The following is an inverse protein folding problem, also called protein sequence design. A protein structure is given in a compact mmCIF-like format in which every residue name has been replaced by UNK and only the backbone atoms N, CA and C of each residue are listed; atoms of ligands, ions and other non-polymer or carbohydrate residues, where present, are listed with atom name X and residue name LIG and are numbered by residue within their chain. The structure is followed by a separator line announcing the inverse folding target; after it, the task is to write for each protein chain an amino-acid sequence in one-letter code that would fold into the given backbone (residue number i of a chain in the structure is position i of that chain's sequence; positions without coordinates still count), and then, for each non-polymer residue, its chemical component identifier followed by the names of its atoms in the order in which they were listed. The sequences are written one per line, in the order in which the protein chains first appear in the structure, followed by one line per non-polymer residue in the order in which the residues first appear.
data_IF_229301542110
#
_entry.id   IF_229301542110
#
_cell.length_a   1.000
_cell.length_b   1.000
_cell.length_c   1.000
_cell.angle_alpha   90.00
_cell.angle_beta   90.00
_cell.angle_gamma   90.00
#
_symmetry.space_group_name_H-M   'P 1'
#
loop_
_entity.id
_entity.type
_entity.pdbx_description
1 polymer ?
#
# COMPACT_ATOMS: atom_id res chain seq x y z
N UNK A 1 -1.54 6.74 5.30
CA UNK A 1 -1.93 5.57 5.98
C UNK A 1 -1.42 4.07 5.77
N UNK A 2 -1.54 3.38 4.17
CA UNK A 2 -1.36 2.29 4.04
C UNK A 2 0.18 2.12 3.82
N UNK A 3 1.81 2.99 4.22
CA UNK A 3 2.99 2.54 4.59
C UNK A 3 2.87 2.20 6.19
N UNK A 4 1.44 3.02 6.84
CA UNK A 4 1.73 2.75 8.46
C UNK A 4 1.24 1.38 8.65
N UNK A 5 0.01 1.12 7.82
CA UNK A 5 -0.28 -0.34 8.28
C UNK A 5 0.43 -1.57 7.54
N UNK A 6 1.67 -1.12 6.30
CA UNK A 6 2.41 -2.59 5.96
C UNK A 6 3.49 -2.28 7.03
N UNK A 7 3.68 -1.25 7.98
CA UNK A 7 4.94 -1.01 9.16
C UNK A 7 4.27 -2.10 10.00
N UNK A 8 2.64 -2.02 10.61
CA UNK A 8 2.44 -3.05 11.69
C UNK A 8 2.24 -4.08 11.45
N UNK A 9 1.96 -4.59 9.76
CA UNK A 9 1.23 -5.82 9.31
C UNK A 9 2.60 -6.77 9.50
N UNK A 10 4.03 -5.96 9.82
CA UNK A 10 4.99 -6.69 9.70
C UNK A 10 5.75 -6.69 10.98
N UNK A 11 5.80 -5.16 11.96
CA UNK A 11 6.20 -5.37 13.02
C UNK A 11 5.36 -6.12 14.33
N UNK A 12 4.04 -6.30 13.95
CA UNK A 12 3.39 -7.45 15.18
C UNK A 12 3.59 -8.63 14.24
N UNK A 13 4.08 -9.63 13.90
CA UNK A 13 4.62 -10.67 13.71
C UNK A 13 5.87 -10.65 14.05
N UNK A 14 6.76 -9.70 13.79
CA UNK A 14 8.36 -9.60 14.48
C UNK A 14 8.68 -9.69 15.74
N UNK A 15 7.29 -8.86 16.56
CA UNK A 15 7.22 -9.03 18.01
C UNK A 15 6.77 -9.83 18.66
N UNK A 16 6.08 -10.91 17.98
CA UNK A 16 5.31 -11.83 18.60
C UNK A 16 6.26 -13.15 18.17
N UNK A 17 7.39 -13.12 17.36
CA UNK A 17 7.86 -13.68 17.14
C UNK A 17 7.76 -15.23 16.05
N UNK A 18 6.59 -14.67 15.24
CA UNK A 18 5.80 -15.64 14.50
C UNK A 18 6.00 -15.36 13.14
N UNK A 19 6.46 -16.18 12.61
CA UNK A 19 6.95 -16.67 11.05
C UNK A 19 5.86 -17.04 10.21
N UNK A 20 4.97 -17.39 10.64
CA UNK A 20 3.15 -17.71 9.85
C UNK A 20 2.74 -16.58 9.75
N UNK A 21 2.77 -15.37 11.19
CA UNK A 21 2.20 -14.35 11.26
C UNK A 21 2.89 -13.17 9.73
N UNK A 22 4.25 -13.35 10.10
CA UNK A 22 4.94 -12.76 9.19
C UNK A 22 4.82 -12.90 7.67
N UNK A 23 4.59 -14.02 7.03
CA UNK A 23 4.16 -14.58 5.51
C UNK A 23 2.67 -14.11 5.46
N UNK A 24 2.20 -13.88 6.38
CA UNK A 24 0.69 -13.66 6.52
C UNK A 24 0.60 -12.18 5.90
N UNK A 25 1.51 -11.50 6.76
CA UNK A 25 1.81 -10.00 6.76
C UNK A 25 2.20 -9.80 5.85
N UNK A 26 3.17 -10.14 4.92
CA UNK A 26 3.93 -10.15 3.78
C UNK A 26 2.58 -10.18 2.19
N UNK A 27 2.03 -11.47 2.45
CA UNK A 27 0.47 -11.47 1.42
C UNK A 27 0.01 -10.42 1.58
N UNK A 28 -0.72 -10.04 2.60
CA UNK A 28 -1.62 -8.82 3.06
C UNK A 28 -0.97 -7.50 2.78
N UNK A 29 0.34 -7.40 2.56
CA UNK A 29 1.00 -6.09 1.87
C UNK A 29 0.47 -6.17 0.77
N UNK A 30 0.99 -7.27 0.11
CA UNK A 30 0.52 -7.65 -1.61
C UNK A 30 -0.51 -7.44 -2.07
N UNK A 31 -1.22 -7.72 -1.43
CA UNK A 31 -2.91 -7.81 -1.75
C UNK A 31 -2.92 -5.84 -1.59
N UNK A 32 -2.62 -5.38 -0.43
CA UNK A 32 -2.81 -4.12 -1.05
C UNK A 32 -2.14 -3.07 -1.99
N UNK A 33 -1.33 -3.41 -2.10
CA UNK A 33 -0.82 -3.21 -3.48
C UNK A 33 -1.54 -3.20 -4.64
N UNK A 34 -2.01 -4.62 -4.86
CA UNK A 34 -2.78 -4.48 -5.93
C UNK A 34 -4.12 -3.47 -5.62
N UNK A 35 -5.12 -3.70 -4.65
CA UNK A 35 -5.98 -2.42 -4.03
C UNK A 35 -5.65 -1.37 -4.67
N UNK A 36 -4.49 -0.72 -4.58
CA UNK A 36 -4.12 0.53 -4.25
C UNK A 36 -4.45 0.81 -6.00
N UNK A 37 -3.77 -0.10 -6.90
CA UNK A 37 -3.69 0.13 -8.20
C UNK A 37 -5.26 0.30 -8.61
N UNK A 38 -6.51 -0.27 -7.98
CA UNK A 38 -7.92 -1.03 -8.12
C UNK A 38 -8.15 1.28 -7.68
N UNK A 39 -8.00 1.06 -6.86
CA UNK A 39 -8.24 2.89 -5.99
C UNK A 39 -8.14 3.70 -6.98
N UNK A 40 -6.83 3.83 -7.56
CA UNK A 40 -6.57 5.18 -8.03
C UNK A 40 -7.23 4.95 -9.54
N UNK A 41 -7.39 3.69 -10.63
CA UNK A 41 -7.81 3.55 -11.50
C UNK A 41 -9.95 4.41 -11.37
N UNK A 42 -10.19 4.24 -10.22
CA UNK A 42 -11.64 4.56 -9.60
C UNK A 42 -11.13 5.99 -9.64
N UNK A 43 -10.18 6.54 -9.07
CA UNK A 43 -9.97 7.85 -8.74
C UNK A 43 -9.50 8.35 -9.86
N UNK A 44 -9.25 8.16 -11.23
CA UNK A 44 -9.16 8.23 -12.38
C UNK A 44 -10.08 8.91 -13.01
N UNK A 45 -11.11 7.82 -12.73
CA UNK A 45 -12.49 7.88 -13.34
C UNK A 45 -13.55 8.92 -12.86
N UNK A 46 -13.66 8.86 -11.50
CA UNK A 46 -14.55 9.61 -11.01
C UNK A 46 -14.05 10.96 -10.76
N UNK A 47 -12.70 11.13 -10.47
CA UNK A 47 -12.25 12.64 -9.69
C UNK A 47 -11.48 13.69 -10.98
N UNK A 48 -12.25 14.39 -11.60
CA UNK A 48 -11.94 15.58 -12.36
C UNK A 48 -10.81 16.01 -11.63
N UNK A 49 -9.65 16.23 -12.31
CA UNK A 49 -8.52 16.43 -12.30
C UNK A 49 -7.53 16.05 -11.41
N UNK A 50 -7.60 14.65 -10.97
CA UNK A 50 -6.56 13.86 -10.06
C UNK A 50 -5.67 13.27 -11.49
N UNK A 51 -5.60 13.60 -12.65
CA UNK A 51 -4.47 13.04 -13.01
C UNK A 51 -3.24 14.44 -12.81
N UNK A 52 -4.03 15.44 -12.46
CA UNK A 52 -3.00 16.51 -11.68
C UNK A 52 -2.13 16.46 -10.98
N UNK A 53 -3.17 16.08 -9.27
CA UNK A 53 -2.71 15.72 -8.38
C UNK A 53 -1.76 14.36 -8.47
N UNK A 54 -1.53 13.18 -9.68
CA UNK A 54 -1.13 12.19 -10.10
C UNK A 54 0.20 12.78 -10.47
N UNK A 55 0.57 13.88 -10.99
CA UNK A 55 1.49 13.97 -11.29
C UNK A 55 2.40 14.99 -10.54
N UNK A 56 2.15 15.34 -9.31
CA UNK A 56 2.53 16.00 -8.06
C UNK A 56 3.28 15.07 -7.11
N UNK A 57 2.23 13.94 -6.70
CA UNK A 57 2.85 12.94 -6.09
C UNK A 57 3.57 11.47 -6.64
N UNK A 58 4.76 11.35 -7.19
CA UNK A 58 5.32 10.16 -7.56
C UNK A 58 5.19 8.73 -6.92
N UNK A 59 5.44 8.97 -5.77
CA UNK A 59 5.51 8.34 -4.80
C UNK A 59 3.93 7.64 -3.99
N UNK A 60 4.20 6.39 -4.08
CA UNK A 60 2.34 6.44 -3.17
C UNK A 60 2.41 4.97 -2.06
N UNK A 61 3.23 4.05 -2.14
CA UNK A 61 3.40 3.36 -0.91
C UNK A 61 4.64 3.30 -0.24
N UNK A 62 5.69 2.75 -1.28
CA UNK A 62 7.24 2.80 -1.46
C UNK A 62 8.14 3.84 -1.60
N UNK A 63 8.74 4.49 -1.67
CA UNK A 63 9.37 5.74 -2.44
C UNK A 63 10.67 4.61 -3.55
N UNK A 64 10.82 4.32 -4.43
CA UNK A 64 11.53 3.90 -5.52
C UNK A 64 10.97 2.70 -5.88
N UNK A 65 9.92 1.75 -5.26
CA UNK A 65 9.38 0.82 -5.57
C UNK A 65 7.86 0.87 -6.13
N UNK A 66 7.53 2.57 -6.19
CA UNK A 66 6.25 2.73 -6.37
C UNK A 66 6.64 4.62 -6.51
#
# INVERSE_FOLDING_TARGET
MYLGNSFMLVGAPLLLGSLYGLIIGLVSIFLMSVRIIGEEKMLLNELEGYEEYKKKVKYRLIPFIW
#
